data_IF_480416668143
#
_entry.id   IF_480416668143
#
_cell.length_a   1.000
_cell.length_b   1.000
_cell.length_c   1.000
_cell.angle_alpha   90.00
_cell.angle_beta   90.00
_cell.angle_gamma   90.00
#
_symmetry.space_group_name_H-M   'P 1'
#
loop_
_entity.id
_entity.type
_entity.pdbx_description
1 polymer ?
2 water ?
#
# COMPACT_ATOMS: atom_id res chain seq x y z
N UNK A 7 -22.45 -7.02 -21.51
CA UNK A 7 -22.95 -8.35 -21.01
C UNK A 7 -21.79 -9.10 -20.36
N UNK A 8 -22.11 -10.15 -19.59
CA UNK A 8 -21.13 -10.89 -18.79
C UNK A 8 -20.50 -9.99 -17.75
N UNK A 9 -20.93 -10.13 -16.51
CA UNK A 9 -20.30 -9.36 -15.47
C UNK A 9 -19.13 -10.15 -14.91
N UNK A 10 -18.18 -9.42 -14.34
CA UNK A 10 -16.94 -10.00 -13.85
C UNK A 10 -17.23 -10.92 -12.71
N UNK A 11 -16.59 -12.09 -12.71
CA UNK A 11 -16.85 -13.08 -11.68
C UNK A 11 -16.00 -12.82 -10.42
N UNK A 12 -16.05 -11.58 -9.93
CA UNK A 12 -15.37 -11.20 -8.68
C UNK A 12 -15.93 -11.86 -7.42
N UNK A 13 -17.20 -12.26 -7.45
CA UNK A 13 -17.78 -13.04 -6.37
C UNK A 13 -17.06 -14.34 -6.13
N UNK A 14 -16.74 -15.03 -7.22
CA UNK A 14 -15.93 -16.26 -7.12
C UNK A 14 -14.57 -16.03 -6.51
N UNK A 15 -14.10 -14.78 -6.50
CA UNK A 15 -12.78 -14.45 -5.95
C UNK A 15 -12.89 -14.01 -4.49
N UNK A 16 -13.56 -12.90 -4.27
CA UNK A 16 -13.63 -12.35 -2.94
C UNK A 16 -14.55 -13.14 -2.02
N UNK A 17 -15.64 -13.68 -2.54
CA UNK A 17 -16.69 -14.23 -1.68
C UNK A 17 -16.73 -15.73 -1.68
N UNK A 18 -15.70 -16.35 -2.27
CA UNK A 18 -15.60 -17.81 -2.22
C UNK A 18 -15.70 -18.26 -0.75
N UNK A 19 -16.45 -19.31 -0.49
CA UNK A 19 -16.60 -19.85 0.87
C UNK A 19 -15.28 -20.39 1.39
N UNK A 20 -14.60 -21.17 0.56
CA UNK A 20 -13.27 -21.70 0.91
C UNK A 20 -12.19 -21.00 0.09
N UNK A 21 -11.10 -20.65 0.76
CA UNK A 21 -9.91 -20.16 0.10
C UNK A 21 -8.86 -21.28 0.12
N UNK A 22 -7.94 -21.28 -0.85
CA UNK A 22 -6.83 -22.22 -0.87
C UNK A 22 -5.72 -21.91 0.14
N UNK A 23 -4.98 -22.96 0.50
CA UNK A 23 -3.67 -22.82 1.12
C UNK A 23 -2.74 -22.13 0.16
N UNK A 24 -1.84 -21.34 0.72
CA UNK A 24 -0.88 -20.56 -0.05
C UNK A 24 0.06 -21.43 -0.93
N UNK A 25 0.36 -22.66 -0.52
CA UNK A 25 1.25 -23.49 -1.31
C UNK A 25 0.48 -23.92 -2.56
N UNK A 26 -0.85 -23.93 -2.43
CA UNK A 26 -1.77 -24.36 -3.47
C UNK A 26 -2.63 -23.21 -3.96
N UNK A 27 -2.04 -22.01 -4.00
CA UNK A 27 -2.75 -20.84 -4.46
C UNK A 27 -3.44 -21.04 -5.78
N UNK A 28 -4.53 -20.30 -5.99
CA UNK A 28 -5.38 -20.46 -7.15
C UNK A 28 -5.49 -19.16 -7.92
N UNK A 29 -5.64 -19.30 -9.23
CA UNK A 29 -5.73 -18.17 -10.14
C UNK A 29 -7.03 -18.19 -10.88
N UNK A 30 -7.63 -17.02 -11.01
CA UNK A 30 -8.79 -16.83 -11.83
C UNK A 30 -8.50 -15.68 -12.81
N UNK A 31 -8.93 -15.84 -14.05
CA UNK A 31 -8.82 -14.79 -15.06
C UNK A 31 -10.07 -13.94 -15.06
N UNK A 32 -9.91 -12.61 -15.04
CA UNK A 32 -11.02 -11.70 -15.23
C UNK A 32 -10.74 -10.83 -16.45
N UNK A 33 -11.54 -10.99 -17.50
CA UNK A 33 -11.41 -10.17 -18.70
C UNK A 33 -12.72 -10.11 -19.45
N UNK A 34 -12.85 -9.13 -20.33
CA UNK A 34 -13.98 -9.03 -21.23
C UNK A 34 -15.33 -9.10 -20.52
N UNK A 35 -15.46 -8.31 -19.47
CA UNK A 35 -16.64 -8.31 -18.62
C UNK A 35 -16.90 -6.93 -17.99
N UNK A 36 -18.12 -6.70 -17.54
CA UNK A 36 -18.46 -5.45 -16.86
C UNK A 36 -18.37 -5.67 -15.34
N UNK A 37 -17.76 -4.75 -14.63
CA UNK A 37 -17.60 -4.92 -13.19
C UNK A 37 -18.86 -4.43 -12.49
N UNK A 38 -19.44 -5.28 -11.64
CA UNK A 38 -20.55 -4.88 -10.76
C UNK A 38 -20.21 -5.28 -9.34
N UNK A 39 -19.56 -4.39 -8.60
CA UNK A 39 -19.12 -4.68 -7.23
C UNK A 39 -20.31 -4.69 -6.23
N UNK A 40 -21.47 -4.23 -6.66
CA UNK A 40 -22.68 -4.21 -5.84
C UNK A 40 -23.31 -5.58 -5.58
N UNK A 41 -22.84 -6.64 -6.22
CA UNK A 41 -23.33 -7.99 -5.96
C UNK A 41 -22.32 -8.81 -5.12
N UNK A 42 -21.25 -8.17 -4.67
CA UNK A 42 -20.39 -8.76 -3.65
C UNK A 42 -21.04 -8.55 -2.30
N UNK A 43 -20.63 -9.35 -1.33
CA UNK A 43 -21.10 -9.16 0.01
C UNK A 43 -20.51 -7.87 0.59
N UNK A 44 -21.27 -7.19 1.44
CA UNK A 44 -20.77 -6.07 2.21
C UNK A 44 -19.71 -6.54 3.26
N UNK A 45 -19.09 -5.59 3.94
CA UNK A 45 -18.14 -5.93 5.00
C UNK A 45 -16.88 -6.74 4.65
N UNK A 46 -16.41 -6.68 3.40
CA UNK A 46 -15.07 -7.16 3.10
C UNK A 46 -14.19 -5.90 3.08
N UNK A 47 -13.52 -5.63 4.19
CA UNK A 47 -12.73 -4.40 4.34
C UNK A 47 -11.26 -4.75 4.24
N UNK A 48 -10.58 -4.19 3.25
CA UNK A 48 -9.18 -4.51 3.03
C UNK A 48 -8.29 -3.78 4.05
N UNK A 49 -7.55 -4.54 4.83
CA UNK A 49 -6.55 -4.00 5.75
C UNK A 49 -5.22 -3.79 5.02
N UNK A 50 -5.02 -4.47 3.90
CA UNK A 50 -3.90 -4.23 3.00
C UNK A 50 -4.49 -3.97 1.64
N UNK A 51 -4.06 -2.87 1.04
CA UNK A 51 -4.35 -2.56 -0.33
C UNK A 51 -3.15 -1.80 -0.88
N UNK A 52 -2.23 -2.53 -1.49
CA UNK A 52 -0.95 -1.96 -1.92
C UNK A 52 -0.70 -2.32 -3.36
N UNK A 53 -0.37 -1.31 -4.17
CA UNK A 53 -0.18 -1.53 -5.59
C UNK A 53 1.26 -1.22 -5.96
N UNK A 54 1.77 -1.99 -6.94
CA UNK A 54 3.17 -1.98 -7.34
C UNK A 54 3.25 -1.82 -8.86
N UNK A 55 4.24 -1.06 -9.32
CA UNK A 55 4.57 -0.94 -10.76
C UNK A 55 3.59 -0.05 -11.52
N UNK A 56 2.81 0.73 -10.78
CA UNK A 56 1.84 1.61 -11.37
C UNK A 56 2.48 2.95 -11.74
N UNK A 57 2.09 3.50 -12.89
CA UNK A 57 2.58 4.77 -13.38
C UNK A 57 1.37 5.62 -13.65
N UNK A 58 1.58 6.92 -13.71
CA UNK A 58 0.50 7.87 -13.87
C UNK A 58 -0.26 7.65 -15.17
N UNK A 59 0.48 7.36 -16.25
CA UNK A 59 -0.11 7.06 -17.57
C UNK A 59 -0.98 5.79 -17.59
N UNK A 60 -0.68 4.84 -16.69
CA UNK A 60 -1.43 3.58 -16.59
C UNK A 60 -2.38 3.48 -15.37
N UNK A 61 -2.88 4.61 -14.88
CA UNK A 61 -3.81 4.60 -13.75
C UNK A 61 -5.15 3.96 -14.08
N UNK A 62 -5.49 3.87 -15.36
CA UNK A 62 -6.67 3.11 -15.76
C UNK A 62 -6.61 1.61 -15.35
N UNK A 63 -5.42 1.07 -15.10
CA UNK A 63 -5.26 -0.29 -14.61
C UNK A 63 -6.02 -0.55 -13.31
N UNK A 64 -6.26 0.49 -12.52
CA UNK A 64 -7.01 0.32 -11.26
C UNK A 64 -8.52 0.14 -11.43
N UNK A 65 -8.99 0.16 -12.68
CA UNK A 65 -10.34 -0.35 -13.01
C UNK A 65 -10.46 -1.87 -13.01
N UNK A 66 -9.35 -2.58 -12.94
CA UNK A 66 -9.36 -4.06 -12.78
C UNK A 66 -10.17 -4.82 -13.85
N UNK A 67 -10.24 -4.27 -15.05
CA UNK A 67 -11.01 -4.87 -16.14
C UNK A 67 -10.29 -6.02 -16.88
N UNK A 68 -8.97 -6.10 -16.80
CA UNK A 68 -8.23 -7.21 -17.39
C UNK A 68 -7.09 -7.63 -16.45
N UNK A 69 -7.33 -8.75 -15.76
CA UNK A 69 -6.64 -9.03 -14.52
C UNK A 69 -6.55 -10.53 -14.28
N UNK A 70 -5.47 -10.97 -13.65
CA UNK A 70 -5.44 -12.30 -13.01
C UNK A 70 -5.58 -12.07 -11.53
N UNK A 71 -6.33 -12.94 -10.86
CA UNK A 71 -6.57 -12.79 -9.43
C UNK A 71 -6.09 -14.07 -8.75
N UNK A 72 -5.11 -13.93 -7.86
CA UNK A 72 -4.55 -15.08 -7.16
C UNK A 72 -5.05 -15.04 -5.72
N UNK A 73 -5.56 -16.17 -5.23
CA UNK A 73 -6.16 -16.25 -3.89
C UNK A 73 -5.48 -17.25 -2.99
N UNK A 74 -5.31 -16.91 -1.71
CA UNK A 74 -4.83 -17.84 -0.70
C UNK A 74 -4.96 -17.24 0.69
N UNK A 75 -4.70 -18.07 1.71
CA UNK A 75 -4.62 -17.62 3.10
C UNK A 75 -3.17 -17.65 3.64
N UNK A 76 -2.80 -16.59 4.35
CA UNK A 76 -1.62 -16.56 5.20
C UNK A 76 -1.95 -16.00 6.57
N UNK A 77 -1.05 -16.22 7.54
CA UNK A 77 -1.16 -15.50 8.81
C UNK A 77 -0.80 -14.02 8.67
N UNK A 78 -1.28 -13.18 9.58
CA UNK A 78 -1.10 -11.74 9.49
C UNK A 78 0.36 -11.33 9.30
N UNK A 79 1.26 -11.95 10.07
CA UNK A 79 2.68 -11.58 10.02
C UNK A 79 3.37 -11.96 8.70
N UNK A 80 2.77 -12.85 7.90
CA UNK A 80 3.27 -13.26 6.60
C UNK A 80 2.73 -12.39 5.44
N UNK A 81 1.74 -11.55 5.70
CA UNK A 81 1.14 -10.78 4.63
C UNK A 81 2.19 -9.87 4.00
N UNK A 82 3.12 -9.36 4.81
CA UNK A 82 4.21 -8.55 4.26
C UNK A 82 5.10 -9.24 3.21
N UNK A 83 5.06 -10.57 3.14
CA UNK A 83 5.85 -11.31 2.16
C UNK A 83 5.19 -11.31 0.79
N UNK A 84 3.95 -10.85 0.70
CA UNK A 84 3.24 -10.80 -0.57
C UNK A 84 3.48 -9.41 -1.15
N UNK A 85 4.73 -9.20 -1.56
CA UNK A 85 5.20 -7.96 -2.13
C UNK A 85 6.42 -8.31 -2.94
N UNK A 86 6.75 -7.48 -3.93
CA UNK A 86 7.99 -7.70 -4.70
C UNK A 86 9.23 -7.59 -3.80
N UNK A 87 10.24 -8.40 -4.06
CA UNK A 87 11.51 -8.27 -3.36
C UNK A 87 11.56 -8.73 -1.93
N UNK A 88 10.60 -9.53 -1.49
CA UNK A 88 10.58 -10.05 -0.11
C UNK A 88 11.20 -11.42 -0.02
N UNK A 89 11.74 -11.69 1.16
CA UNK A 89 12.19 -13.04 1.49
C UNK A 89 11.42 -13.55 2.70
N UNK A 90 11.62 -14.84 2.99
CA UNK A 90 10.92 -15.54 4.05
C UNK A 90 10.26 -16.72 3.42
N UNK A 91 9.64 -17.55 4.25
CA UNK A 91 9.18 -18.86 3.83
C UNK A 91 8.09 -18.80 2.77
N UNK A 92 7.23 -17.80 2.86
CA UNK A 92 6.11 -17.70 1.95
C UNK A 92 6.58 -17.27 0.57
N UNK A 93 7.35 -16.18 0.51
CA UNK A 93 7.92 -15.69 -0.73
C UNK A 93 8.86 -16.70 -1.41
N UNK A 94 9.67 -17.38 -0.61
CA UNK A 94 10.65 -18.30 -1.13
C UNK A 94 10.05 -19.59 -1.65
N UNK A 95 9.12 -20.18 -0.90
CA UNK A 95 8.67 -21.54 -1.17
C UNK A 95 7.19 -21.73 -1.45
N UNK A 96 6.41 -20.65 -1.47
CA UNK A 96 4.96 -20.80 -1.68
C UNK A 96 4.37 -19.94 -2.80
N UNK A 97 4.56 -18.64 -2.67
CA UNK A 97 4.01 -17.66 -3.60
C UNK A 97 4.99 -16.49 -3.78
N UNK A 98 5.52 -16.35 -4.99
CA UNK A 98 6.54 -15.36 -5.30
C UNK A 98 6.07 -14.36 -6.36
N UNK A 99 6.17 -13.08 -6.00
CA UNK A 99 5.96 -11.99 -6.95
C UNK A 99 7.28 -11.57 -7.56
N UNK A 100 7.25 -11.17 -8.84
CA UNK A 100 8.44 -10.65 -9.51
C UNK A 100 8.82 -9.26 -9.01
N UNK A 101 10.08 -8.89 -9.18
CA UNK A 101 10.53 -7.57 -8.76
C UNK A 101 9.78 -6.48 -9.53
N UNK A 102 9.46 -6.77 -10.79
CA UNK A 102 8.82 -5.79 -11.68
C UNK A 102 7.28 -5.98 -11.69
N UNK A 103 6.75 -6.58 -10.63
CA UNK A 103 5.32 -6.76 -10.47
C UNK A 103 4.51 -5.47 -10.74
N UNK A 104 3.44 -5.63 -11.50
CA UNK A 104 2.49 -4.59 -11.88
C UNK A 104 1.16 -5.12 -11.42
N UNK A 105 0.65 -4.61 -10.30
CA UNK A 105 -0.58 -5.13 -9.77
C UNK A 105 -0.81 -4.66 -8.36
N UNK A 106 -1.82 -5.24 -7.72
CA UNK A 106 -2.17 -4.85 -6.34
C UNK A 106 -2.32 -6.07 -5.47
N UNK A 107 -2.02 -5.89 -4.20
CA UNK A 107 -2.22 -6.96 -3.20
C UNK A 107 -3.27 -6.48 -2.19
N UNK A 108 -4.34 -7.27 -2.07
CA UNK A 108 -5.47 -6.98 -1.16
C UNK A 108 -5.48 -8.05 -0.09
N UNK A 109 -5.64 -7.66 1.16
CA UNK A 109 -5.78 -8.64 2.24
C UNK A 109 -6.79 -8.18 3.26
N UNK A 110 -7.47 -9.16 3.86
CA UNK A 110 -8.41 -8.87 4.92
C UNK A 110 -8.41 -9.95 5.96
N UNK A 111 -8.66 -9.51 7.19
CA UNK A 111 -8.63 -10.38 8.36
C UNK A 111 -9.83 -11.28 8.33
N UNK A 112 -9.63 -12.58 8.45
CA UNK A 112 -10.76 -13.49 8.44
C UNK A 112 -10.82 -14.36 9.71
N UNK A 113 -10.36 -13.83 10.83
CA UNK A 113 -10.47 -14.54 12.09
C UNK A 113 -11.85 -15.18 12.32
N UNK A 114 -12.91 -14.44 12.04
CA UNK A 114 -14.26 -14.92 12.26
C UNK A 114 -14.66 -16.12 11.44
N UNK A 115 -14.06 -16.31 10.25
CA UNK A 115 -14.42 -17.49 9.45
C UNK A 115 -13.34 -18.52 9.31
N UNK A 116 -12.10 -18.15 9.56
CA UNK A 116 -10.98 -19.02 9.27
C UNK A 116 -10.26 -19.50 10.56
N UNK A 117 -10.67 -19.01 11.72
CA UNK A 117 -10.07 -19.41 13.00
C UNK A 117 -11.15 -20.02 13.84
N UNK A 118 -10.77 -20.93 14.75
CA UNK A 118 -11.70 -21.51 15.76
C UNK A 118 -11.06 -21.45 17.15
N UNK A 119 -11.87 -21.53 18.22
CA UNK A 119 -11.35 -21.58 19.59
C UNK A 119 -10.45 -22.79 19.83
N UNK A 120 -10.75 -23.87 19.14
CA UNK A 120 -9.98 -25.11 19.19
C UNK A 120 -8.81 -25.21 18.17
N UNK A 121 -8.75 -24.29 17.21
CA UNK A 121 -7.62 -24.20 16.30
C UNK A 121 -7.96 -24.79 14.95
N UNK A 122 -7.98 -23.95 13.92
CA UNK A 122 -8.20 -24.44 12.57
C UNK A 122 -6.81 -24.69 11.98
N UNK A 123 -6.56 -25.94 11.62
CA UNK A 123 -5.29 -26.38 11.04
C UNK A 123 -5.42 -26.76 9.57
N UNK A 124 -6.53 -26.41 8.94
CA UNK A 124 -6.76 -26.74 7.51
C UNK A 124 -5.88 -26.04 6.50
N UNK A 125 -5.33 -24.88 6.87
CA UNK A 125 -4.42 -24.15 5.96
C UNK A 125 -2.96 -24.47 6.24
N UNK A 126 -2.18 -24.64 5.18
CA UNK A 126 -0.81 -25.17 5.22
C UNK A 126 0.13 -24.27 4.41
N UNK A 127 1.43 -24.41 4.65
CA UNK A 127 2.45 -23.74 3.85
C UNK A 127 3.66 -24.67 3.73
N UNK A 128 4.41 -24.50 2.64
CA UNK A 128 5.65 -25.23 2.41
C UNK A 128 6.76 -24.49 3.14
N UNK A 129 7.54 -25.25 3.91
CA UNK A 129 8.70 -24.65 4.61
C UNK A 129 10.06 -25.22 4.21
N UNK A 130 10.06 -26.32 3.45
CA UNK A 130 11.26 -26.94 2.96
C UNK A 130 11.12 -27.18 1.47
N UNK A 131 12.18 -26.87 0.74
CA UNK A 131 12.16 -27.05 -0.69
C UNK A 131 13.57 -26.96 -1.22
N UNK A 132 13.81 -27.68 -2.31
CA UNK A 132 15.05 -27.65 -3.07
C UNK A 132 14.95 -26.56 -4.14
N UNK A 133 15.14 -25.33 -3.70
CA UNK A 133 15.13 -24.19 -4.60
C UNK A 133 14.03 -23.25 -4.22
N UNK A 134 14.26 -21.95 -4.35
CA UNK A 134 13.19 -20.99 -4.27
C UNK A 134 12.39 -21.00 -5.56
N UNK A 135 11.14 -20.60 -5.44
CA UNK A 135 10.21 -20.42 -6.55
C UNK A 135 10.57 -19.20 -7.39
N UNK A 136 10.48 -19.38 -8.71
CA UNK A 136 10.46 -18.26 -9.62
C UNK A 136 9.07 -17.58 -9.52
N UNK A 137 8.98 -16.32 -9.96
CA UNK A 137 7.70 -15.62 -9.82
C UNK A 137 6.50 -16.37 -10.47
N UNK A 138 5.42 -16.51 -9.71
CA UNK A 138 4.17 -17.13 -10.19
C UNK A 138 4.29 -18.65 -10.46
N UNK A 139 5.34 -19.24 -9.92
CA UNK A 139 5.49 -20.67 -9.89
C UNK A 139 4.67 -21.22 -8.71
N UNK A 140 4.28 -22.47 -8.83
CA UNK A 140 3.47 -23.13 -7.88
C UNK A 140 3.96 -24.55 -7.75
N UNK A 141 4.06 -25.03 -6.51
CA UNK A 141 4.47 -26.41 -6.20
C UNK A 141 3.45 -27.01 -5.20
N UNK A 142 2.83 -28.09 -5.61
CA UNK A 142 1.75 -28.77 -4.91
C UNK A 142 2.12 -30.18 -4.48
N UNK A 143 3.39 -30.56 -4.65
CA UNK A 143 3.88 -31.88 -4.24
C UNK A 143 3.89 -31.95 -2.71
N UNK A 144 3.77 -33.16 -2.16
CA UNK A 144 4.02 -33.41 -0.73
C UNK A 144 4.87 -34.70 -0.63
N UNK A 145 6.17 -34.50 -0.84
CA UNK A 145 7.16 -35.53 -1.03
C UNK A 145 8.18 -35.41 0.10
N UNK A 146 8.52 -36.53 0.77
CA UNK A 146 9.52 -36.45 1.81
C UNK A 146 10.78 -35.73 1.33
N UNK A 147 11.29 -34.85 2.18
CA UNK A 147 12.39 -33.96 1.84
C UNK A 147 13.63 -34.39 2.59
N UNK A 148 14.72 -34.58 1.85
CA UNK A 148 16.02 -34.74 2.44
C UNK A 148 16.89 -33.53 2.11
N UNK A 149 17.57 -32.94 3.11
CA UNK A 149 18.51 -31.83 2.87
C UNK A 149 19.58 -32.14 1.81
N UNK A 150 20.11 -33.36 1.83
CA UNK A 150 21.15 -33.75 0.87
C UNK A 150 20.65 -33.93 -0.56
N UNK A 151 19.34 -33.84 -0.79
CA UNK A 151 18.79 -33.97 -2.13
C UNK A 151 18.33 -35.36 -2.51
N UNK A 152 18.82 -36.37 -1.79
CA UNK A 152 18.49 -37.76 -2.05
C UNK A 152 17.00 -38.02 -1.82
N UNK A 153 16.42 -38.96 -2.61
CA UNK A 153 15.10 -39.45 -2.23
C UNK A 153 15.20 -40.23 -0.92
N UNK A 154 14.03 -40.39 -0.31
CA UNK A 154 13.86 -40.28 1.12
C UNK A 154 12.61 -41.06 1.51
N UNK A 155 12.70 -41.94 2.50
CA UNK A 155 11.51 -42.68 2.95
C UNK A 155 11.33 -42.65 4.45
N UNK A 156 10.32 -41.90 4.93
CA UNK A 156 9.98 -41.97 6.34
C UNK A 156 9.65 -43.42 6.75
N UNK A 157 10.09 -43.86 7.95
CA UNK A 157 10.70 -43.08 9.04
C UNK A 157 12.23 -42.93 9.03
N UNK A 158 12.88 -42.96 7.85
CA UNK A 158 14.34 -42.80 7.77
C UNK A 158 14.77 -41.49 8.40
N UNK A 159 15.97 -41.48 8.98
CA UNK A 159 16.51 -40.26 9.58
C UNK A 159 16.84 -39.24 8.49
N UNK A 160 16.86 -37.97 8.88
CA UNK A 160 17.13 -36.88 7.94
C UNK A 160 16.14 -36.87 6.77
N UNK A 161 14.88 -37.21 7.08
CA UNK A 161 13.78 -37.27 6.11
C UNK A 161 12.65 -36.51 6.71
N UNK A 162 12.20 -35.45 6.03
CA UNK A 162 11.22 -34.51 6.58
C UNK A 162 10.02 -34.27 5.69
N UNK A 163 8.92 -33.91 6.32
CA UNK A 163 7.73 -33.51 5.62
C UNK A 163 7.77 -32.00 5.36
N UNK A 164 7.65 -31.58 4.09
CA UNK A 164 7.87 -30.20 3.68
C UNK A 164 6.78 -29.16 4.00
N UNK A 165 5.55 -29.61 4.25
CA UNK A 165 4.45 -28.73 4.61
C UNK A 165 4.24 -28.67 6.12
N UNK A 166 3.85 -27.49 6.59
CA UNK A 166 3.45 -27.30 7.97
C UNK A 166 2.07 -26.61 8.02
N UNK A 167 1.21 -27.03 8.92
CA UNK A 167 -0.12 -26.39 9.07
C UNK A 167 0.03 -25.07 9.82
N UNK A 168 -0.63 -24.04 9.33
CA UNK A 168 -0.93 -22.90 10.20
C UNK A 168 -1.92 -23.39 11.27
N UNK A 169 -1.86 -22.82 12.46
CA UNK A 169 -2.84 -23.13 13.51
C UNK A 169 -3.59 -21.85 13.86
N UNK A 170 -4.82 -21.70 13.38
CA UNK A 170 -5.58 -20.45 13.53
C UNK A 170 -6.58 -20.52 14.65
N UNK A 171 -6.25 -19.82 15.73
CA UNK A 171 -7.01 -19.77 16.96
C UNK A 171 -7.68 -18.44 17.15
N UNK A 172 -8.80 -18.49 17.84
CA UNK A 172 -9.64 -17.33 18.05
C UNK A 172 -9.07 -16.35 19.11
N UNK A 173 -8.29 -16.83 20.08
CA UNK A 173 -7.69 -15.94 21.09
C UNK A 173 -6.17 -15.81 20.93
N UNK A 174 -5.76 -15.23 19.81
CA UNK A 174 -4.36 -14.81 19.60
C UNK A 174 -4.31 -13.41 18.99
N UNK A 175 -3.11 -12.83 19.03
CA UNK A 175 -2.84 -11.52 18.42
C UNK A 175 -2.99 -11.54 16.91
N UNK A 176 -3.16 -10.35 16.35
CA UNK A 176 -3.42 -10.09 14.91
C UNK A 176 -2.36 -10.71 13.96
N UNK A 177 -1.11 -10.76 14.40
CA UNK A 177 -0.02 -11.34 13.58
C UNK A 177 -0.16 -12.84 13.34
N UNK A 178 -0.94 -13.49 14.20
CA UNK A 178 -1.20 -14.92 14.15
C UNK A 178 -2.58 -15.26 13.60
N UNK A 179 -3.38 -14.24 13.28
CA UNK A 179 -4.72 -14.45 12.75
C UNK A 179 -4.65 -14.68 11.25
N UNK A 180 -5.67 -15.37 10.67
CA UNK A 180 -5.75 -15.62 9.23
C UNK A 180 -6.20 -14.42 8.41
N UNK A 181 -5.53 -14.22 7.28
CA UNK A 181 -5.86 -13.18 6.31
C UNK A 181 -6.11 -13.86 4.99
N UNK A 182 -7.25 -13.58 4.38
CA UNK A 182 -7.41 -13.93 2.99
C UNK A 182 -6.73 -12.85 2.14
N UNK A 183 -6.09 -13.29 1.07
CA UNK A 183 -5.29 -12.47 0.20
C UNK A 183 -5.69 -12.69 -1.24
N UNK A 184 -5.79 -11.59 -1.97
CA UNK A 184 -6.07 -11.60 -3.41
C UNK A 184 -5.06 -10.67 -4.06
N UNK A 185 -4.27 -11.25 -4.96
CA UNK A 185 -3.28 -10.49 -5.71
C UNK A 185 -3.83 -10.33 -7.11
N UNK A 186 -3.98 -9.08 -7.52
CA UNK A 186 -4.44 -8.74 -8.86
C UNK A 186 -3.26 -8.28 -9.71
N UNK A 187 -2.94 -9.04 -10.77
CA UNK A 187 -1.89 -8.70 -11.76
C UNK A 187 -2.49 -7.98 -12.94
N UNK A 188 -1.95 -6.81 -13.25
CA UNK A 188 -2.43 -6.03 -14.37
C UNK A 188 -1.91 -6.65 -15.64
N UNK A 189 -2.83 -6.80 -16.59
CA UNK A 189 -2.63 -7.75 -17.69
C UNK A 189 -3.34 -7.28 -18.97
N UNK B 7 -17.48 15.10 -21.36
CA UNK B 7 -16.89 16.47 -21.52
C UNK B 7 -16.07 16.83 -20.28
N UNK B 8 -15.09 17.70 -20.48
CA UNK B 8 -14.11 18.07 -19.46
C UNK B 8 -13.25 16.85 -19.12
N UNK B 9 -11.95 16.94 -19.42
CA UNK B 9 -11.03 15.89 -18.99
C UNK B 9 -10.40 16.27 -17.66
N UNK B 10 -10.16 15.26 -16.83
CA UNK B 10 -9.74 15.49 -15.46
C UNK B 10 -8.53 16.38 -15.36
N UNK B 11 -8.54 17.29 -14.37
CA UNK B 11 -7.37 18.09 -14.04
C UNK B 11 -6.21 17.34 -13.38
N UNK B 12 -5.99 16.07 -13.71
CA UNK B 12 -4.89 15.30 -13.11
C UNK B 12 -3.50 15.82 -13.49
N UNK B 13 -3.40 16.42 -14.68
CA UNK B 13 -2.17 17.06 -15.12
C UNK B 13 -1.77 18.15 -14.16
N UNK B 14 -2.73 18.99 -13.80
CA UNK B 14 -2.49 20.05 -12.80
C UNK B 14 -1.96 19.48 -11.49
N UNK B 15 -2.45 18.29 -11.12
CA UNK B 15 -2.01 17.64 -9.90
C UNK B 15 -0.65 16.96 -10.05
N UNK B 16 -0.58 15.96 -10.93
CA UNK B 16 0.60 15.13 -11.03
C UNK B 16 1.77 15.80 -11.74
N UNK B 17 1.46 16.66 -12.71
CA UNK B 17 2.45 17.23 -13.61
C UNK B 17 2.95 18.64 -13.24
N UNK B 18 2.45 19.22 -12.15
CA UNK B 18 2.83 20.60 -11.79
C UNK B 18 4.33 20.75 -11.68
N UNK B 19 4.87 21.87 -12.14
CA UNK B 19 6.30 22.13 -12.10
C UNK B 19 6.83 22.23 -10.69
N UNK B 20 6.14 23.02 -9.86
CA UNK B 20 6.46 23.12 -8.42
C UNK B 20 5.36 22.41 -7.64
N UNK B 21 5.74 21.67 -6.61
CA UNK B 21 4.76 21.12 -5.68
C UNK B 21 4.72 22.03 -4.43
N UNK B 22 3.59 21.99 -3.67
CA UNK B 22 3.52 22.69 -2.36
C UNK B 22 4.46 22.11 -1.31
N UNK B 23 4.89 22.96 -0.40
CA UNK B 23 5.41 22.50 0.88
C UNK B 23 4.31 21.81 1.67
N UNK B 24 4.70 20.83 2.46
CA UNK B 24 3.72 20.05 3.18
C UNK B 24 2.94 20.82 4.27
N UNK B 25 3.52 21.89 4.82
CA UNK B 25 2.80 22.70 5.81
C UNK B 25 1.68 23.51 5.12
N UNK B 26 1.93 23.86 3.86
CA UNK B 26 1.02 24.59 2.99
C UNK B 26 0.51 23.69 1.89
N UNK B 27 0.10 22.49 2.24
CA UNK B 27 -0.41 21.54 1.26
C UNK B 27 -1.65 22.04 0.51
N UNK B 28 -1.79 21.65 -0.74
CA UNK B 28 -2.89 22.10 -1.58
C UNK B 28 -3.85 20.98 -1.96
N UNK B 29 -5.10 21.36 -2.11
CA UNK B 29 -6.17 20.47 -2.44
C UNK B 29 -6.76 20.89 -3.79
N UNK B 30 -7.12 19.91 -4.60
CA UNK B 30 -7.82 20.13 -5.85
C UNK B 30 -8.97 19.10 -5.92
N UNK B 31 -10.16 19.56 -6.26
CA UNK B 31 -11.31 18.71 -6.46
C UNK B 31 -11.33 18.25 -7.91
N UNK B 32 -11.62 16.97 -8.09
CA UNK B 32 -11.69 16.33 -9.38
C UNK B 32 -13.00 15.56 -9.42
N UNK B 33 -13.95 16.09 -10.16
CA UNK B 33 -15.27 15.48 -10.31
C UNK B 33 -15.92 15.97 -11.61
N UNK B 34 -17.01 15.32 -12.02
CA UNK B 34 -17.74 15.70 -13.23
C UNK B 34 -16.87 15.73 -14.49
N UNK B 35 -15.90 14.83 -14.58
CA UNK B 35 -15.00 14.79 -15.74
C UNK B 35 -14.66 13.35 -16.14
N UNK B 36 -14.09 13.21 -17.33
CA UNK B 36 -13.62 11.92 -17.81
C UNK B 36 -12.08 11.92 -17.81
N UNK B 37 -11.50 10.83 -17.35
CA UNK B 37 -10.06 10.74 -17.21
C UNK B 37 -9.37 10.46 -18.54
N UNK B 38 -8.23 11.13 -18.76
CA UNK B 38 -7.33 10.80 -19.86
C UNK B 38 -5.91 10.83 -19.30
N UNK B 39 -5.46 9.67 -18.85
CA UNK B 39 -4.16 9.53 -18.23
C UNK B 39 -2.99 9.52 -19.23
N UNK B 40 -3.31 9.43 -20.52
CA UNK B 40 -2.32 9.40 -21.59
C UNK B 40 -1.48 10.67 -21.61
N UNK B 41 -2.13 11.82 -21.40
CA UNK B 41 -1.46 13.12 -21.44
C UNK B 41 -0.59 13.39 -20.22
N UNK B 42 -0.79 12.61 -19.15
CA UNK B 42 0.10 12.67 -18.00
C UNK B 42 1.47 12.19 -18.41
N UNK B 43 2.45 12.38 -17.55
CA UNK B 43 3.78 11.94 -17.90
C UNK B 43 4.06 10.48 -17.61
N UNK B 44 4.46 9.79 -18.68
CA UNK B 44 5.28 8.60 -18.58
C UNK B 44 6.45 9.00 -17.67
N UNK B 45 7.16 8.03 -17.10
CA UNK B 45 8.24 8.35 -16.14
C UNK B 45 7.79 8.62 -14.71
N UNK B 46 6.55 9.06 -14.48
CA UNK B 46 5.98 9.08 -13.10
C UNK B 46 5.53 7.69 -12.65
N UNK B 47 6.44 6.95 -12.01
CA UNK B 47 6.17 5.63 -11.40
C UNK B 47 6.10 5.74 -9.88
N UNK B 48 4.98 5.27 -9.34
CA UNK B 48 4.68 5.40 -7.93
C UNK B 48 5.43 4.36 -7.09
N UNK B 49 6.33 4.82 -6.23
CA UNK B 49 7.00 3.92 -5.30
C UNK B 49 6.09 3.62 -4.09
N UNK B 50 5.12 4.48 -3.82
CA UNK B 50 4.11 4.21 -2.83
C UNK B 50 2.76 4.33 -3.53
N UNK B 51 1.95 3.29 -3.36
CA UNK B 51 0.56 3.32 -3.77
C UNK B 51 -0.25 2.49 -2.79
N UNK B 52 -0.84 3.13 -1.80
CA UNK B 52 -1.45 2.43 -0.66
C UNK B 52 -2.82 2.97 -0.41
N UNK B 53 -3.80 2.09 -0.31
CA UNK B 53 -5.19 2.53 -0.13
C UNK B 53 -5.73 2.05 1.17
N UNK B 54 -6.57 2.89 1.76
CA UNK B 54 -7.09 2.73 3.08
C UNK B 54 -8.60 2.85 3.01
N UNK B 55 -9.28 2.08 3.84
CA UNK B 55 -10.72 2.14 4.01
C UNK B 55 -11.47 1.56 2.83
N UNK B 56 -10.78 0.86 1.95
CA UNK B 56 -11.48 0.26 0.81
C UNK B 56 -12.15 -1.05 1.23
N UNK B 57 -13.33 -1.28 0.66
CA UNK B 57 -14.03 -2.53 0.78
C UNK B 57 -14.37 -3.02 -0.61
N UNK B 58 -14.73 -4.29 -0.72
CA UNK B 58 -14.94 -4.94 -1.98
C UNK B 58 -16.06 -4.28 -2.78
N UNK B 59 -17.13 -3.92 -2.08
CA UNK B 59 -18.29 -3.33 -2.74
C UNK B 59 -17.98 -1.89 -3.26
N UNK B 60 -16.87 -1.31 -2.84
CA UNK B 60 -16.47 0.03 -3.21
C UNK B 60 -15.21 0.03 -4.06
N UNK B 61 -14.92 -1.07 -4.74
CA UNK B 61 -13.68 -1.14 -5.53
C UNK B 61 -13.64 -0.13 -6.68
N UNK B 62 -14.81 0.26 -7.15
CA UNK B 62 -14.97 1.27 -8.20
C UNK B 62 -14.45 2.64 -7.81
N UNK B 63 -14.24 2.89 -6.53
CA UNK B 63 -13.61 4.12 -6.06
C UNK B 63 -12.24 4.33 -6.68
N UNK B 64 -11.58 3.24 -7.02
CA UNK B 64 -10.27 3.31 -7.65
C UNK B 64 -10.25 3.77 -9.11
N UNK B 65 -11.41 4.03 -9.71
CA UNK B 65 -11.48 4.79 -10.95
C UNK B 65 -11.22 6.27 -10.77
N UNK B 66 -11.19 6.72 -9.52
CA UNK B 66 -10.89 8.09 -9.14
C UNK B 66 -11.77 9.14 -9.81
N UNK B 67 -13.05 8.83 -9.99
CA UNK B 67 -13.93 9.76 -10.69
C UNK B 67 -14.36 10.94 -9.80
N UNK B 68 -14.61 10.69 -8.52
CA UNK B 68 -15.06 11.77 -7.63
C UNK B 68 -14.21 11.84 -6.36
N UNK B 69 -13.31 12.83 -6.32
CA UNK B 69 -12.08 12.70 -5.57
C UNK B 69 -11.49 14.09 -5.23
N UNK B 70 -10.99 14.25 -3.99
CA UNK B 70 -10.12 15.38 -3.66
C UNK B 70 -8.70 14.90 -3.75
N UNK B 71 -7.82 15.74 -4.28
CA UNK B 71 -6.39 15.45 -4.41
C UNK B 71 -5.55 16.45 -3.62
N UNK B 72 -4.79 15.96 -2.64
CA UNK B 72 -3.89 16.76 -1.83
C UNK B 72 -2.45 16.49 -2.24
N UNK B 73 -1.71 17.54 -2.55
CA UNK B 73 -0.32 17.42 -2.96
C UNK B 73 0.66 18.22 -2.05
N UNK B 74 1.86 17.67 -1.91
CA UNK B 74 2.94 18.29 -1.18
C UNK B 74 4.20 17.45 -1.39
N UNK B 75 5.31 17.92 -0.84
CA UNK B 75 6.57 17.18 -0.89
C UNK B 75 7.02 16.87 0.53
N UNK B 76 7.49 15.65 0.75
CA UNK B 76 8.21 15.28 1.94
C UNK B 76 9.44 14.51 1.52
N UNK B 77 10.36 14.32 2.47
CA UNK B 77 11.49 13.43 2.24
C UNK B 77 11.08 11.97 2.38
N UNK B 78 11.94 11.08 1.87
CA UNK B 78 11.59 9.66 1.84
C UNK B 78 11.21 9.07 3.18
N UNK B 79 12.00 9.36 4.21
CA UNK B 79 11.76 8.78 5.53
C UNK B 79 10.42 9.23 6.12
N UNK B 80 9.88 10.35 5.63
CA UNK B 80 8.61 10.92 6.10
C UNK B 80 7.35 10.39 5.38
N UNK B 81 7.51 9.71 4.26
CA UNK B 81 6.36 9.26 3.48
C UNK B 81 5.50 8.31 4.30
N UNK B 82 6.14 7.53 5.15
CA UNK B 82 5.40 6.61 6.03
C UNK B 82 4.41 7.30 7.01
N UNK B 83 4.62 8.59 7.27
CA UNK B 83 3.72 9.38 8.14
C UNK B 83 2.43 9.75 7.43
N UNK B 84 2.41 9.61 6.11
CA UNK B 84 1.20 9.89 5.33
C UNK B 84 0.34 8.59 5.24
N UNK B 85 -0.23 8.24 6.39
CA UNK B 85 -1.09 7.09 6.55
C UNK B 85 -1.91 7.34 7.81
N UNK B 86 -3.07 6.69 7.90
CA UNK B 86 -3.85 6.76 9.14
C UNK B 86 -3.09 6.22 10.34
N UNK B 87 -3.23 6.83 11.51
CA UNK B 87 -2.66 6.31 12.75
C UNK B 87 -1.20 6.60 13.05
N UNK B 88 -0.60 7.48 12.25
CA UNK B 88 0.83 7.74 12.36
C UNK B 88 1.06 8.95 13.21
N UNK B 89 2.21 8.95 13.89
CA UNK B 89 2.70 10.12 14.59
C UNK B 89 4.08 10.46 14.04
N UNK B 90 4.53 11.65 14.41
CA UNK B 90 5.75 12.23 13.88
C UNK B 90 5.47 13.66 13.52
N UNK B 91 6.50 14.39 13.13
CA UNK B 91 6.37 15.82 12.85
C UNK B 91 5.39 16.12 11.71
N UNK B 92 5.41 15.30 10.67
CA UNK B 92 4.57 15.57 9.52
C UNK B 92 3.10 15.29 9.83
N UNK B 93 2.81 14.08 10.33
CA UNK B 93 1.44 13.69 10.73
C UNK B 93 0.86 14.62 11.80
N UNK B 94 1.68 14.99 12.79
CA UNK B 94 1.24 15.81 13.91
C UNK B 94 1.06 17.28 13.54
N UNK B 95 2.03 17.85 12.84
CA UNK B 95 2.07 19.31 12.65
C UNK B 95 1.84 19.83 11.24
N UNK B 96 1.74 18.95 10.23
CA UNK B 96 1.69 19.41 8.82
C UNK B 96 0.47 18.90 8.08
N UNK B 97 0.31 17.58 8.05
CA UNK B 97 -0.71 16.92 7.26
C UNK B 97 -1.16 15.66 7.99
N UNK B 98 -2.42 15.65 8.43
CA UNK B 98 -2.99 14.56 9.22
C UNK B 98 -4.12 13.85 8.49
N UNK B 99 -3.98 12.54 8.30
CA UNK B 99 -5.07 11.66 7.79
C UNK B 99 -5.87 11.16 8.97
N UNK B 100 -7.21 11.10 8.85
CA UNK B 100 -7.98 10.49 9.93
C UNK B 100 -7.80 8.99 10.01
N UNK B 101 -8.13 8.42 11.17
CA UNK B 101 -8.07 6.98 11.40
C UNK B 101 -8.97 6.26 10.42
N UNK B 102 -10.13 6.86 10.10
CA UNK B 102 -11.13 6.25 9.21
C UNK B 102 -10.96 6.65 7.73
N UNK B 103 -9.78 7.19 7.38
CA UNK B 103 -9.47 7.58 6.01
C UNK B 103 -9.89 6.55 4.95
N UNK B 104 -10.50 7.08 3.90
CA UNK B 104 -10.97 6.31 2.78
C UNK B 104 -10.35 6.96 1.54
N UNK B 105 -9.28 6.37 1.01
CA UNK B 105 -8.56 6.97 -0.07
C UNK B 105 -7.24 6.28 -0.33
N UNK B 106 -6.44 6.88 -1.22
CA UNK B 106 -5.13 6.33 -1.56
C UNK B 106 -4.03 7.39 -1.44
N UNK B 107 -2.87 6.92 -1.01
CA UNK B 107 -1.67 7.72 -0.90
C UNK B 107 -0.69 7.28 -1.98
N UNK B 108 -0.35 8.22 -2.86
CA UNK B 108 0.59 7.99 -3.96
C UNK B 108 1.82 8.85 -3.75
N UNK B 109 3.00 8.27 -3.95
CA UNK B 109 4.26 9.01 -3.87
C UNK B 109 5.27 8.50 -4.89
N UNK B 110 6.08 9.41 -5.38
CA UNK B 110 7.18 9.04 -6.22
C UNK B 110 8.42 9.89 -5.97
N UNK B 111 9.58 9.27 -6.18
CA UNK B 111 10.88 9.85 -5.90
C UNK B 111 11.18 10.90 -6.94
N UNK B 112 11.56 12.09 -6.50
CA UNK B 112 11.81 13.22 -7.41
C UNK B 112 13.19 13.83 -7.20
N UNK B 113 14.16 13.02 -6.81
CA UNK B 113 15.56 13.47 -6.72
C UNK B 113 15.90 14.30 -7.94
N UNK B 114 15.49 13.85 -9.12
CA UNK B 114 15.88 14.44 -10.43
C UNK B 114 15.50 15.88 -10.66
N UNK B 115 14.36 16.26 -10.10
CA UNK B 115 13.79 17.60 -10.30
C UNK B 115 13.67 18.44 -9.02
N UNK B 116 13.86 17.82 -7.85
CA UNK B 116 13.68 18.49 -6.54
C UNK B 116 14.93 18.51 -5.67
N UNK B 117 15.96 17.75 -6.04
CA UNK B 117 17.24 17.77 -5.34
C UNK B 117 18.28 18.37 -6.28
N UNK B 118 19.27 19.06 -5.70
CA UNK B 118 20.40 19.72 -6.38
C UNK B 118 21.69 19.30 -5.67
N UNK B 119 22.82 19.25 -6.37
CA UNK B 119 24.11 18.94 -5.73
C UNK B 119 24.42 19.98 -4.67
N UNK B 120 23.92 21.20 -4.89
CA UNK B 120 24.10 22.32 -3.96
C UNK B 120 23.09 22.34 -2.80
N UNK B 121 21.97 21.62 -2.95
CA UNK B 121 20.91 21.60 -1.94
C UNK B 121 19.73 22.51 -2.30
N UNK B 122 18.57 21.89 -2.53
CA UNK B 122 17.32 22.63 -2.69
C UNK B 122 16.62 22.76 -1.33
N UNK B 123 16.38 24.02 -0.95
CA UNK B 123 15.83 24.41 0.35
C UNK B 123 14.46 25.08 0.25
N UNK B 124 13.86 25.02 -0.94
CA UNK B 124 12.53 25.60 -1.16
C UNK B 124 11.38 24.87 -0.46
N UNK B 125 11.55 23.61 -0.08
CA UNK B 125 10.48 22.90 0.59
C UNK B 125 10.59 22.98 2.12
N UNK B 126 9.46 23.22 2.78
CA UNK B 126 9.40 23.51 4.21
C UNK B 126 8.41 22.62 4.93
N UNK B 127 8.65 22.48 6.22
CA UNK B 127 7.73 21.80 7.13
C UNK B 127 7.72 22.51 8.50
N UNK B 128 6.61 22.38 9.21
CA UNK B 128 6.44 22.88 10.55
C UNK B 128 6.99 21.85 11.53
N UNK B 129 7.85 22.27 12.47
CA UNK B 129 8.40 21.31 13.42
C UNK B 129 8.05 21.68 14.84
N UNK B 130 7.41 22.84 15.04
CA UNK B 130 7.01 23.31 16.34
C UNK B 130 5.58 23.76 16.29
N UNK B 131 4.76 23.29 17.22
CA UNK B 131 3.37 23.70 17.30
C UNK B 131 2.78 23.36 18.65
N UNK B 132 1.82 24.16 19.11
CA UNK B 132 1.07 23.80 20.31
C UNK B 132 -0.12 22.95 19.93
N UNK B 133 0.05 21.64 20.05
CA UNK B 133 -1.03 20.69 19.74
C UNK B 133 -0.85 20.09 18.37
N UNK B 134 -1.38 18.89 18.21
CA UNK B 134 -1.42 18.22 16.94
C UNK B 134 -2.61 18.74 16.14
N UNK B 135 -2.46 18.70 14.82
CA UNK B 135 -3.53 19.06 13.89
C UNK B 135 -4.65 18.03 13.94
N UNK B 136 -5.88 18.49 13.71
CA UNK B 136 -6.99 17.59 13.42
C UNK B 136 -6.84 17.06 11.99
N UNK B 137 -7.46 15.92 11.68
CA UNK B 137 -7.39 15.44 10.30
C UNK B 137 -7.82 16.50 9.27
N UNK B 138 -7.05 16.58 8.20
CA UNK B 138 -7.26 17.52 7.11
C UNK B 138 -7.19 19.00 7.55
N UNK B 139 -6.61 19.27 8.71
CA UNK B 139 -6.35 20.64 9.13
C UNK B 139 -5.09 21.17 8.47
N UNK B 140 -5.06 22.46 8.20
CA UNK B 140 -3.95 23.11 7.52
C UNK B 140 -3.59 24.35 8.31
N UNK B 141 -2.31 24.51 8.63
CA UNK B 141 -1.81 25.66 9.38
C UNK B 141 -0.68 26.28 8.56
N UNK B 142 -0.89 27.49 8.06
CA UNK B 142 0.13 28.17 7.24
C UNK B 142 0.71 29.41 7.96
N UNK B 143 0.49 29.51 9.26
CA UNK B 143 1.03 30.62 10.03
C UNK B 143 2.54 30.49 10.21
N UNK B 144 3.18 31.59 10.56
CA UNK B 144 4.62 31.60 10.77
C UNK B 144 4.93 32.65 11.80
N UNK B 145 4.38 32.43 12.99
CA UNK B 145 4.54 33.35 14.09
C UNK B 145 5.47 32.71 15.10
N UNK B 146 6.29 33.53 15.78
CA UNK B 146 7.25 32.89 16.65
C UNK B 146 6.59 32.02 17.75
N UNK B 147 7.30 30.97 18.12
CA UNK B 147 6.80 29.94 19.01
C UNK B 147 7.54 30.02 20.34
N UNK B 148 6.78 30.01 21.43
CA UNK B 148 7.34 29.88 22.76
C UNK B 148 6.85 28.58 23.36
N UNK B 149 7.76 27.80 23.99
CA UNK B 149 7.34 26.55 24.63
C UNK B 149 6.35 26.74 25.80
N UNK B 150 6.38 27.89 26.46
CA UNK B 150 5.43 28.15 27.54
C UNK B 150 4.08 28.69 27.05
N UNK B 151 3.96 28.95 25.76
CA UNK B 151 2.68 29.36 25.16
C UNK B 151 2.51 30.85 25.01
N UNK B 152 3.32 31.63 25.72
CA UNK B 152 3.18 33.08 25.71
C UNK B 152 3.61 33.70 24.38
N UNK B 153 3.05 34.88 24.05
CA UNK B 153 3.47 35.68 22.90
C UNK B 153 4.96 35.99 22.93
N UNK B 154 5.52 36.17 21.74
CA UNK B 154 6.93 35.92 21.48
C UNK B 154 7.44 36.95 20.45
N UNK B 155 8.49 37.68 20.79
CA UNK B 155 9.08 38.62 19.84
C UNK B 155 10.59 38.42 19.77
N UNK B 156 11.07 37.75 18.72
CA UNK B 156 12.50 37.62 18.46
C UNK B 156 13.16 39.01 18.36
N UNK B 157 14.39 39.14 18.87
CA UNK B 157 15.31 38.11 19.35
C UNK B 157 15.31 37.84 20.88
N UNK B 158 14.18 37.45 21.45
CA UNK B 158 14.10 37.12 22.88
C UNK B 158 14.42 35.65 23.12
N UNK B 159 14.74 35.28 24.37
CA UNK B 159 15.02 33.88 24.74
C UNK B 159 13.77 33.02 24.69
N UNK B 160 13.97 31.72 24.49
CA UNK B 160 12.86 30.75 24.44
C UNK B 160 11.81 31.15 23.41
N UNK B 161 12.30 31.76 22.33
CA UNK B 161 11.47 32.21 21.22
C UNK B 161 12.04 31.61 19.95
N UNK B 162 11.22 30.90 19.18
CA UNK B 162 11.72 30.14 18.03
C UNK B 162 10.84 30.30 16.80
N UNK B 163 11.42 30.06 15.64
CA UNK B 163 10.67 30.04 14.40
C UNK B 163 10.27 28.60 14.09
N UNK B 164 8.96 28.38 13.83
CA UNK B 164 8.35 27.08 13.75
C UNK B 164 8.52 26.27 12.45
N UNK B 165 8.99 26.88 11.37
CA UNK B 165 9.15 26.15 10.11
C UNK B 165 10.61 25.87 9.87
N UNK B 166 10.94 24.69 9.36
CA UNK B 166 12.32 24.46 8.89
C UNK B 166 12.29 24.11 7.38
N UNK B 167 13.38 24.36 6.67
CA UNK B 167 13.48 23.90 5.28
C UNK B 167 14.05 22.49 5.25
N UNK B 168 13.46 21.62 4.44
CA UNK B 168 14.16 20.42 4.00
C UNK B 168 15.35 20.89 3.18
N UNK B 169 16.45 20.16 3.27
CA UNK B 169 17.58 20.39 2.35
C UNK B 169 17.72 19.21 1.44
N UNK B 170 17.35 19.37 0.16
CA UNK B 170 17.43 18.24 -0.82
C UNK B 170 18.69 18.24 -1.72
N UNK B 171 19.61 17.32 -1.40
CA UNK B 171 20.87 17.10 -2.10
C UNK B 171 20.85 15.83 -2.95
N UNK B 172 21.51 15.90 -4.09
CA UNK B 172 21.62 14.79 -5.03
C UNK B 172 22.33 13.54 -4.46
N UNK B 173 23.35 13.75 -3.63
CA UNK B 173 24.23 12.66 -3.16
C UNK B 173 23.85 12.17 -1.75
N UNK B 174 22.60 11.81 -1.55
CA UNK B 174 22.16 11.27 -0.26
C UNK B 174 21.37 10.00 -0.46
N UNK B 175 21.28 9.21 0.61
CA UNK B 175 20.41 8.04 0.66
C UNK B 175 18.96 8.39 0.39
N UNK B 176 18.20 7.38 -0.01
CA UNK B 176 16.81 7.53 -0.46
C UNK B 176 15.89 8.11 0.64
N UNK B 177 16.23 7.85 1.90
CA UNK B 177 15.48 8.41 3.02
C UNK B 177 15.50 9.92 3.07
N UNK B 178 16.52 10.54 2.49
CA UNK B 178 16.68 11.99 2.53
C UNK B 178 16.36 12.64 1.20
N UNK B 179 15.88 11.85 0.24
CA UNK B 179 15.56 12.36 -1.08
C UNK B 179 14.11 12.85 -1.12
N UNK B 180 13.81 13.78 -2.04
CA UNK B 180 12.45 14.28 -2.09
C UNK B 180 11.48 13.33 -2.77
N UNK B 181 10.24 13.32 -2.25
CA UNK B 181 9.12 12.56 -2.80
C UNK B 181 7.95 13.49 -3.00
N UNK B 182 7.39 13.52 -4.20
CA UNK B 182 6.08 14.12 -4.44
C UNK B 182 5.00 13.16 -3.97
N UNK B 183 4.00 13.71 -3.26
CA UNK B 183 2.91 12.92 -2.65
C UNK B 183 1.61 13.50 -3.10
N UNK B 184 0.74 12.62 -3.58
CA UNK B 184 -0.64 12.94 -3.88
C UNK B 184 -1.53 12.00 -3.04
N UNK B 185 -2.35 12.60 -2.19
CA UNK B 185 -3.35 11.89 -1.45
C UNK B 185 -4.71 12.10 -2.13
N UNK B 186 -5.32 11.01 -2.54
CA UNK B 186 -6.66 11.01 -3.13
C UNK B 186 -7.71 10.52 -2.13
N UNK B 187 -8.63 11.40 -1.75
CA UNK B 187 -9.71 11.08 -0.83
C UNK B 187 -10.95 10.76 -1.62
N UNK B 188 -11.58 9.63 -1.31
CA UNK B 188 -12.86 9.25 -1.93
C UNK B 188 -14.01 9.98 -1.22
N UNK B 189 -14.09 11.30 -1.45
CA UNK B 189 -15.08 12.17 -0.78
C UNK B 189 -15.94 12.90 -1.86
#
# INVERSE_FOLDING_TARGET
>A
MADPNITNLCPFGEVFNATKFPSVYAWERKKISNCVADYSVLYNSTFFSTFKCYGVSATKLNDLCFSNVYADSFVVKGDDVRQIAPGQTGVIADYNYKLPDDFMGCVLAWNTRNIDATSTGNYNYKYRYLRHGKLRPFERDISNVPFSPDGKPCTPPALNCYWPLNDYGFYTTTGIGYQPYRVVVLSFELLNAPATVSGLVPR
>B
MADPNITNLCPFGEVFNATKFPSVYAWERKKISNCVADYSVLYNSTFFSTFKCYGVSATKLNDLCFSNVYADSFVVKGDDVRQIAPGQTGVIADYNYKLPDDFMGCVLAWNTRNIDATSTGNYNYKYRYLRHGKLRPFERDISNVPFSPDGKPCTPPALNCYWPLNDYGFYTTTGIGYQPYRVVVLSFELLNAPATVSGLVPR
#
